data_IF_790162215978
#
_entry.id   IF_790162215978
#
_cell.length_a   1.000
_cell.length_b   1.000
_cell.length_c   1.000
_cell.angle_alpha   90.00
_cell.angle_beta   90.00
_cell.angle_gamma   90.00
#
_symmetry.space_group_name_H-M   'P 1'
#
loop_
_entity.id
_entity.type
_entity.pdbx_description
1 polymer ?
#
# COMPACT_ATOMS: atom_id res chain seq x y z
N UNK A 1 -1.79 5.67 -18.64
CA UNK A 1 -1.31 4.89 -17.43
C UNK A 1 -1.79 5.22 -15.93
N UNK A 2 -2.22 6.54 -15.85
CA UNK A 2 -2.40 6.67 -14.07
C UNK A 2 -4.17 5.85 -14.11
N UNK A 3 -5.29 5.92 -15.01
CA UNK A 3 -5.93 5.20 -14.55
C UNK A 3 -6.12 3.89 -14.47
N UNK A 4 -5.47 3.15 -15.20
CA UNK A 4 -4.83 1.65 -15.40
C UNK A 4 -4.65 1.19 -13.62
N UNK A 5 -3.36 2.48 -13.25
CA UNK A 5 -2.78 2.27 -12.13
C UNK A 5 -3.85 2.40 -10.12
N UNK A 6 -4.89 3.32 -10.88
CA UNK A 6 -5.87 3.80 -10.10
C UNK A 6 -6.91 2.36 -9.93
N UNK A 7 -6.99 1.66 -11.11
CA UNK A 7 -7.81 0.30 -10.57
C UNK A 7 -7.31 -0.08 -10.04
N UNK A 8 -6.41 -0.77 -10.45
CA UNK A 8 -5.42 -1.65 -9.80
C UNK A 8 -5.10 -1.35 -8.43
N UNK A 9 -4.82 -0.20 -7.88
CA UNK A 9 -5.15 -0.24 -6.69
C UNK A 9 -6.26 -0.30 -6.20
N UNK A 10 -7.36 0.11 -6.61
CA UNK A 10 -8.24 -0.66 -5.95
C UNK A 10 -8.66 -1.86 -5.47
N UNK A 11 -8.44 -2.55 -6.89
CA UNK A 11 -8.97 -3.99 -6.55
C UNK A 11 -8.19 -4.66 -5.57
N UNK A 12 -6.32 -4.08 -5.73
CA UNK A 12 -5.80 -4.61 -4.25
C UNK A 12 -5.93 -4.45 -3.21
N UNK A 13 -6.55 -3.11 -2.71
CA UNK A 13 -6.94 -3.47 -1.17
C UNK A 13 -8.24 -3.86 -1.31
N UNK A 14 -9.72 -3.87 -2.17
CA UNK A 14 -10.31 -4.60 -1.82
C UNK A 14 -10.93 -6.05 -2.09
N UNK A 15 -9.80 -6.74 -2.90
CA UNK A 15 -9.64 -8.36 -2.65
C UNK A 15 -9.38 -8.79 -1.46
N UNK A 16 -8.59 -8.50 -0.63
CA UNK A 16 -8.54 -9.34 0.02
C UNK A 16 -9.10 -9.30 1.53
N UNK A 17 -9.89 -7.82 1.43
CA UNK A 17 -11.51 -8.18 2.55
C UNK A 17 -12.52 -9.28 1.98
N UNK A 18 -12.29 -9.70 0.82
CA UNK A 18 -13.81 -10.09 0.15
C UNK A 18 -13.09 -11.67 0.66
N UNK A 19 -11.74 -12.14 0.05
CA UNK A 19 -11.08 -13.40 -0.13
C UNK A 19 -11.34 -13.56 1.81
N UNK A 20 -11.10 -13.14 2.82
CA UNK A 20 -10.86 -12.91 3.83
C UNK A 20 -12.46 -13.72 4.66
N UNK A 21 -13.35 -12.40 3.78
CA UNK A 21 -14.58 -12.88 4.18
C UNK A 21 -15.34 -14.04 3.72
N UNK A 22 -15.11 -14.70 2.37
CA UNK A 22 -15.00 -15.98 1.56
C UNK A 22 -14.88 -17.19 2.35
N UNK A 23 -13.11 -16.97 3.04
CA UNK A 23 -13.03 -18.42 3.38
C UNK A 23 -13.45 -18.29 5.12
N UNK A 24 -13.75 -16.96 5.96
CA UNK A 24 -14.25 -16.77 7.25
C UNK A 24 -15.43 -17.84 7.15
N UNK A 25 -16.63 -17.77 5.98
CA UNK A 25 -17.75 -18.18 6.10
C UNK A 25 -17.37 -19.32 5.64
N UNK A 26 -16.70 -20.09 4.68
CA UNK A 26 -16.38 -21.61 4.47
C UNK A 26 -15.99 -21.95 5.66
N UNK A 27 -15.24 -21.71 6.51
CA UNK A 27 -14.42 -22.31 8.18
C UNK A 27 -15.07 -21.95 9.00
N UNK A 28 -16.00 -21.39 8.95
CA UNK A 28 -17.35 -20.97 10.06
C UNK A 28 -16.45 -20.18 11.13
N UNK A 29 -15.42 -19.45 10.53
CA UNK A 29 -14.65 -18.64 11.48
C UNK A 29 -15.75 -17.74 11.50
N UNK A 30 -15.92 -16.77 12.96
CA UNK A 30 -16.19 -15.55 13.31
C UNK A 30 -16.35 -14.54 12.76
N UNK A 31 -17.67 -14.04 12.21
CA UNK A 31 -16.81 -12.90 11.12
C UNK A 31 -16.01 -11.25 11.96
N UNK A 32 -16.00 -11.17 13.38
CA UNK A 32 -15.27 -10.43 14.06
C UNK A 32 -13.71 -10.70 14.14
N UNK A 33 -13.28 -11.39 14.17
CA UNK A 33 -11.83 -12.44 13.62
C UNK A 33 -11.61 -11.72 12.26
N UNK A 34 -12.24 -12.73 11.35
CA UNK A 34 -12.28 -11.85 10.09
C UNK A 34 -12.02 -10.68 9.45
N UNK A 35 -12.95 -9.77 10.47
CA UNK A 35 -12.51 -8.48 10.15
C UNK A 35 -11.55 -7.79 10.85
N UNK A 36 -11.20 -8.36 11.88
CA UNK A 36 -9.82 -7.55 12.79
C UNK A 36 -8.57 -7.93 11.69
N UNK A 37 -8.71 -9.75 10.99
CA UNK A 37 -7.78 -9.77 10.07
C UNK A 37 -7.67 -9.00 8.66
N UNK A 38 -8.94 -8.64 8.29
CA UNK A 38 -8.90 -8.05 7.01
C UNK A 38 -8.14 -6.37 7.11
N UNK A 39 -8.70 -6.18 8.44
CA UNK A 39 -7.90 -4.78 8.63
C UNK A 39 -6.51 -4.58 9.04
N UNK A 40 -6.10 -5.58 9.34
CA UNK A 40 -4.44 -5.78 9.30
C UNK A 40 -3.84 -5.98 8.32
N UNK A 41 -4.50 -6.90 7.26
CA UNK A 41 -3.92 -7.46 6.08
C UNK A 41 -4.00 -6.34 5.05
N UNK A 42 -5.04 -5.61 5.01
CA UNK A 42 -5.01 -4.16 4.31
C UNK A 42 -3.85 -2.79 4.76
N UNK A 43 -3.90 -3.12 5.76
CA UNK A 43 -3.12 -2.24 6.35
C UNK A 43 -1.42 -2.54 6.34
N UNK A 44 -1.02 -3.86 6.86
CA UNK A 44 0.15 -3.83 5.71
C UNK A 44 0.54 -4.02 4.28
N UNK A 45 -0.67 -4.03 4.08
CA UNK A 45 -0.94 -4.51 2.00
C UNK A 45 -0.27 -2.72 2.14
N UNK A 46 -0.90 -1.90 2.43
CA UNK A 46 -0.69 -0.75 2.29
C UNK A 46 0.97 0.07 2.16
N UNK A 47 1.66 -0.41 3.89
CA UNK A 47 2.51 0.29 4.06
C UNK A 47 3.29 -0.75 3.00
N UNK A 48 3.50 -2.05 2.67
CA UNK A 48 4.13 -2.16 2.07
C UNK A 48 4.32 -2.02 0.24
N UNK A 49 3.55 -1.77 0.21
CA UNK A 49 3.04 -0.64 -0.97
C UNK A 49 3.87 0.40 -1.14
N UNK A 50 3.75 1.33 -0.32
CA UNK A 50 4.86 2.51 0.45
C UNK A 50 6.14 2.05 0.29
N UNK A 51 6.58 0.93 0.87
CA UNK A 51 7.79 0.37 0.97
C UNK A 51 8.52 0.54 -0.46
N UNK A 52 7.62 -0.54 -1.32
CA UNK A 52 7.93 -0.89 -2.42
C UNK A 52 7.57 0.17 -3.47
N UNK A 53 7.24 1.14 -3.75
CA UNK A 53 7.42 2.38 -3.93
C UNK A 53 9.16 3.51 -3.82
N UNK A 54 9.08 3.72 -2.85
CA UNK A 54 10.05 4.09 -2.20
C UNK A 54 11.64 2.88 -2.80
N UNK A 55 12.00 1.92 -2.50
CA UNK A 55 12.80 1.23 -3.23
C UNK A 55 12.85 1.37 -4.41
N UNK A 56 11.89 1.20 -5.06
CA UNK A 56 12.15 1.73 -7.02
C UNK A 56 12.32 2.97 -7.08
N UNK A 57 11.74 4.12 -6.19
CA UNK A 57 12.78 5.24 -6.07
C UNK A 57 14.13 5.63 -6.20
N UNK A 58 14.63 4.57 -4.74
CA UNK A 58 15.82 4.35 -4.63
C UNK A 58 16.99 3.81 -5.28
N UNK A 59 16.19 2.81 -6.48
CA UNK A 59 16.83 2.15 -7.37
C UNK A 59 17.26 3.33 -8.37
N UNK A 60 16.04 3.87 -8.86
CA UNK A 60 16.11 4.67 -9.97
C UNK A 60 17.33 5.90 -9.81
N UNK A 61 16.93 6.52 -8.27
CA UNK A 61 18.60 7.38 -7.33
C UNK A 61 19.44 6.75 -8.03
N UNK A 62 20.41 5.35 -7.30
CA UNK A 62 21.56 4.82 -7.52
C UNK A 62 21.55 4.02 -8.70
N UNK A 63 20.86 4.50 -9.91
CA UNK A 63 21.48 4.17 -11.01
C UNK A 63 21.96 5.72 -11.98
N UNK A 64 22.18 6.74 -10.75
CA UNK A 64 23.27 7.77 -11.30
C UNK A 64 24.68 7.58 -10.60
N UNK A 65 24.80 6.73 -9.56
CA UNK A 65 25.68 5.85 -9.55
C UNK A 65 26.58 5.23 -9.93
N UNK A 66 27.57 6.04 -10.63
CA UNK A 66 28.06 4.93 -12.18
C UNK A 66 29.34 4.30 -11.81
N UNK A 67 30.16 5.05 -10.77
CA UNK A 67 31.10 4.35 -10.24
C UNK A 67 30.98 3.34 -9.24
N UNK A 68 29.50 3.24 -8.37
CA UNK A 68 29.29 2.63 -7.60
C UNK A 68 30.16 2.35 -6.04
N UNK A 69 30.13 4.21 -5.49
CA UNK A 69 31.04 4.00 -4.47
C UNK A 69 30.23 4.71 -3.39
N UNK A 70 28.76 4.74 -3.78
CA UNK A 70 28.05 5.21 -2.74
C UNK A 70 27.38 6.85 -2.87
N UNK A 71 28.67 7.54 -3.35
CA UNK A 71 28.31 9.07 -3.45
C UNK A 71 27.96 9.72 -5.05
N UNK A 72 27.33 11.01 -4.81
CA UNK A 72 27.61 11.42 -6.06
C UNK A 72 28.52 12.39 -6.59
N UNK A 73 29.17 12.60 -7.42
CA UNK A 73 29.99 13.52 -7.59
C UNK A 73 29.87 13.39 -9.29
N UNK A 74 30.83 15.06 -9.66
CA UNK A 74 31.20 14.98 -11.13
C UNK A 74 29.97 15.32 -12.17
N UNK A 75 30.04 14.23 -12.71
CA UNK A 75 29.04 14.13 -14.20
C UNK A 75 28.11 13.40 -13.63
N UNK A 76 28.00 12.77 -12.59
CA UNK A 76 26.38 12.00 -11.58
C UNK A 76 25.38 13.33 -11.13
N UNK A 77 25.81 14.38 -11.25
CA UNK A 77 25.27 15.36 -10.42
C UNK A 77 24.49 15.94 -11.96
N UNK A 78 23.54 15.30 -12.22
CA UNK A 78 22.63 15.97 -13.11
C UNK A 78 21.75 16.52 -12.85
N UNK A 79 20.62 17.32 -13.49
CA UNK A 79 19.28 18.13 -13.56
C UNK A 79 18.31 16.68 -12.66
N UNK A 80 18.19 15.72 -13.40
CA UNK A 80 17.72 14.35 -13.41
C UNK A 80 17.91 13.84 -11.92
N UNK A 81 19.42 13.33 -11.84
CA UNK A 81 19.45 13.10 -10.36
C UNK A 81 19.18 13.30 -9.44
N UNK A 82 19.30 14.90 -8.92
CA UNK A 82 18.69 16.14 -8.03
C UNK A 82 17.19 15.93 -8.28
N UNK A 83 16.45 15.63 -9.13
CA UNK A 83 15.29 15.18 -8.87
C UNK A 83 15.20 13.93 -8.40
N UNK A 84 15.41 12.84 -9.03
CA UNK A 84 15.35 11.77 -8.18
C UNK A 84 15.79 11.91 -6.85
N UNK A 85 16.88 12.29 -6.51
CA UNK A 85 17.54 12.61 -5.09
C UNK A 85 15.80 13.43 -3.83
N UNK A 86 15.50 14.74 -4.61
CA UNK A 86 13.92 14.70 -4.00
C UNK A 86 13.06 13.96 -3.65
N UNK A 87 12.66 13.49 -4.73
CA UNK A 87 11.59 12.07 -4.77
C UNK A 87 11.47 11.34 -3.97
N UNK A 88 13.27 10.57 -3.30
CA UNK A 88 13.65 9.80 -2.60
C UNK A 88 14.20 10.78 -1.25
N UNK A 89 14.03 11.46 -0.69
CA UNK A 89 14.26 12.54 0.38
C UNK A 89 13.15 13.06 0.91
N UNK A 90 11.51 13.48 -0.19
CA UNK A 90 10.90 13.83 0.05
C UNK A 90 9.69 13.10 0.52
N UNK A 91 9.42 11.81 0.91
CA UNK A 91 8.60 10.52 0.63
C UNK A 91 7.84 10.93 2.18
N UNK A 92 6.98 11.89 2.59
CA UNK A 92 5.90 11.98 3.37
C UNK A 92 4.74 10.89 3.30
N UNK A 93 4.65 10.69 2.10
CA UNK A 93 3.89 9.50 1.57
C UNK A 93 4.44 8.38 2.32
N UNK A 94 5.70 7.79 1.92
CA UNK A 94 5.93 6.20 3.20
C UNK A 94 5.89 7.05 4.48
N UNK A 95 6.47 7.89 4.90
CA UNK A 95 6.19 8.50 6.44
C UNK A 95 5.15 8.20 7.03
N UNK A 96 4.36 9.03 6.51
CA UNK A 96 2.66 8.70 7.09
C UNK A 96 1.69 7.25 6.92
N UNK A 97 2.42 6.64 5.88
CA UNK A 97 1.87 5.61 5.68
C UNK A 97 1.49 4.50 6.97
N UNK A 98 1.87 4.25 7.73
CA UNK A 98 1.64 3.29 9.13
C UNK A 98 0.15 3.95 9.78
N UNK A 99 0.38 4.74 9.95
CA UNK A 99 -0.18 5.68 10.64
C UNK A 99 -1.60 6.02 10.10
N UNK A 100 -1.40 6.61 8.84
CA UNK A 100 -2.86 6.68 7.51
C UNK A 100 -3.50 5.57 7.22
N UNK A 101 -2.20 4.60 6.57
CA UNK A 101 -2.86 3.27 6.37
C UNK A 101 -3.55 2.62 7.09
N UNK A 102 -3.55 2.92 9.03
CA UNK A 102 -4.30 2.04 10.08
C UNK A 102 -4.96 2.79 10.21
N UNK A 103 -5.34 4.07 9.83
CA UNK A 103 -6.40 4.80 10.16
C UNK A 103 -7.52 4.47 8.71
N UNK A 104 -7.31 4.49 7.81
CA UNK A 104 -8.22 3.64 6.43
C UNK A 104 -8.17 2.29 6.78
N UNK A 105 -8.03 1.57 6.77
CA UNK A 105 -7.86 -0.38 6.80
C UNK A 105 -9.17 0.23 7.55
N UNK A 106 -9.29 0.84 9.19
CA UNK A 106 -10.03 0.84 9.74
C UNK A 106 -11.64 0.95 9.69
N UNK A 107 -11.59 2.68 8.87
CA UNK A 107 -12.60 2.86 8.44
C UNK A 107 -12.89 2.25 7.27
N UNK A 108 -12.28 1.81 5.98
CA UNK A 108 -12.62 0.67 4.96
C UNK A 108 -13.43 -0.53 5.35
N UNK A 109 -12.90 -1.51 6.31
CA UNK A 109 -13.20 -2.41 6.80
C UNK A 109 -14.53 -2.70 7.38
N UNK A 110 -14.72 -1.29 8.30
CA UNK A 110 -16.19 -1.08 8.84
C UNK A 110 -17.25 -0.89 8.04
N UNK A 111 -16.94 0.28 7.04
CA UNK A 111 -17.86 0.53 6.32
C UNK A 111 -17.78 -0.99 5.10
N UNK A 112 -17.09 -1.31 4.67
CA UNK A 112 -17.43 -3.00 3.59
C UNK A 112 -18.22 -4.20 4.90
N UNK A 113 -17.58 -4.25 6.22
CA UNK A 113 -18.14 -5.74 6.79
C UNK A 113 -19.79 -5.32 7.61
N UNK A 114 -19.85 -3.48 7.55
CA UNK A 114 -21.38 -3.59 7.48
C UNK A 114 -22.35 -3.46 6.70
N UNK A 115 -21.85 -3.57 5.49
CA UNK A 115 -22.56 -3.63 3.71
C UNK A 115 -22.66 -5.33 3.97
N UNK A 116 -21.45 -6.02 4.30
CA UNK A 116 -22.32 -6.92 4.04
C UNK A 116 -22.91 -7.81 5.15
N UNK A 117 -22.59 -6.92 6.11
CA UNK A 117 -23.90 -7.35 7.46
C UNK A 117 -25.44 -7.24 7.22
N UNK A 118 -25.79 -5.72 6.61
CA UNK A 118 -27.00 -5.32 5.82
C UNK A 118 -27.26 -6.71 4.81
N UNK A 119 -26.67 -6.90 4.31
CA UNK A 119 -26.87 -8.12 2.63
C UNK A 119 -27.38 -9.59 3.47
N UNK A 120 -26.15 -9.65 5.02
CA UNK A 120 -26.44 -11.12 5.50
C UNK A 120 -27.89 -11.39 5.61
N UNK A 121 -27.97 -10.04 6.42
CA UNK A 121 -29.22 -10.31 7.22
C UNK A 121 -30.51 -10.26 6.26
N UNK A 122 -30.63 -10.20 4.76
CA UNK A 122 -31.49 -9.70 4.24
C UNK A 122 -31.83 -10.81 3.36
N UNK A 123 -31.36 -12.59 3.75
CA UNK A 123 -31.35 -13.29 3.17
C UNK A 123 -31.90 -14.46 4.41
#
# INVERSE_FOLDING_TARGET
>A
MIIFSIFLTIFLITSPSFIVIKIANRRKIPIWIAWILSIILVWLLIVFMAEFFHYQKTIYLNSFDLDDDGFFSGDEITPEQQQAMQRVSNDTGRALAPITGAIFSFIYNCVLFGIYAIFKKSR
#
